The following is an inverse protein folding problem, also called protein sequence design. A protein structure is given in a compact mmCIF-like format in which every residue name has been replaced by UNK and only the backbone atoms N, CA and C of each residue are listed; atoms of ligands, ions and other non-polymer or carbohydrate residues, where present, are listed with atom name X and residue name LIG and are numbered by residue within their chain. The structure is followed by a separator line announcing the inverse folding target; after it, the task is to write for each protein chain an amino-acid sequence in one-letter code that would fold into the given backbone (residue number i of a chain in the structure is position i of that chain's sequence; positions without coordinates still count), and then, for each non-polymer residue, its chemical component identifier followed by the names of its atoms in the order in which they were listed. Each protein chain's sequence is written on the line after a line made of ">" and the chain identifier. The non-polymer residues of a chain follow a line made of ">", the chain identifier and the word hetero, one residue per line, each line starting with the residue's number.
data_IF_020341333681
#
_entry.id   IF_020341333681
#
_cell.length_a   1.000
_cell.length_b   1.000
_cell.length_c   1.000
_cell.angle_alpha   90.00
_cell.angle_beta   90.00
_cell.angle_gamma   90.00
#
_symmetry.space_group_name_H-M   'P 1'
#
loop_
_entity.id
_entity.type
_entity.pdbx_description
1 polymer ?
#
# COMPACT_ATOMS: atom_id res chain seq x y z
N UNK A 1 55.74 16.48 -66.85
CA UNK A 1 54.64 17.50 -65.99
C UNK A 1 54.67 16.11 -65.02
N UNK A 2 55.01 16.19 -63.97
CA UNK A 2 54.97 15.62 -63.03
C UNK A 2 54.00 15.70 -62.01
N UNK A 3 52.60 14.29 -61.68
CA UNK A 3 52.02 14.53 -61.35
C UNK A 3 52.31 15.09 -59.68
N UNK A 4 51.98 15.76 -59.20
CA UNK A 4 51.90 16.54 -57.22
C UNK A 4 51.42 15.27 -56.41
N UNK A 5 52.00 14.96 -55.46
CA UNK A 5 51.67 14.03 -54.27
C UNK A 5 50.45 14.37 -53.69
N UNK A 6 48.95 14.07 -53.64
CA UNK A 6 47.98 14.35 -52.99
C UNK A 6 48.35 14.34 -51.43
N UNK A 7 47.80 15.02 -50.61
CA UNK A 7 47.88 15.72 -49.05
C UNK A 7 47.46 14.35 -48.33
N UNK A 8 48.35 13.45 -46.97
CA UNK A 8 47.68 12.49 -46.36
C UNK A 8 47.18 13.57 -45.69
N UNK A 9 45.71 13.33 -44.90
CA UNK A 9 45.10 14.08 -44.04
C UNK A 9 45.04 13.07 -42.62
N UNK A 10 46.42 13.73 -42.07
CA UNK A 10 46.24 12.64 -40.03
C UNK A 10 44.75 13.27 -39.57
N UNK A 11 44.13 12.44 -39.69
CA UNK A 11 43.10 12.35 -38.35
C UNK A 11 44.00 12.49 -36.60
N UNK A 12 43.81 14.06 -36.17
CA UNK A 12 44.19 14.10 -35.06
C UNK A 12 43.02 13.48 -34.09
N UNK A 13 43.26 12.15 -33.62
CA UNK A 13 42.40 11.76 -32.28
C UNK A 13 42.41 12.77 -31.46
N UNK A 14 41.08 12.83 -31.28
CA UNK A 14 40.72 14.10 -30.50
C UNK A 14 40.66 12.82 -28.83
N UNK A 15 41.42 14.45 -27.92
CA UNK A 15 41.89 13.46 -26.59
C UNK A 15 40.38 13.03 -26.04
N UNK A 16 40.26 11.66 -24.94
CA UNK A 16 39.57 10.61 -24.59
C UNK A 16 38.90 12.15 -23.55
N UNK A 17 37.54 12.27 -23.38
CA UNK A 17 36.72 13.41 -22.25
C UNK A 17 37.02 12.56 -20.77
N UNK A 18 37.43 13.25 -19.86
CA UNK A 18 37.90 13.24 -18.95
C UNK A 18 36.55 12.27 -18.30
N UNK A 19 37.40 10.68 -17.65
CA UNK A 19 36.24 10.30 -16.72
C UNK A 19 35.57 10.92 -15.71
N UNK A 20 34.37 10.64 -15.79
CA UNK A 20 33.51 11.14 -14.92
C UNK A 20 33.59 11.28 -13.28
N UNK A 21 33.52 12.26 -12.45
CA UNK A 21 34.38 12.63 -11.26
C UNK A 21 33.54 11.50 -10.62
N UNK A 22 34.35 10.82 -9.37
CA UNK A 22 34.01 10.28 -8.65
C UNK A 22 32.60 10.73 -7.86
N UNK A 23 31.58 9.64 -7.50
CA UNK A 23 30.57 10.51 -6.62
C UNK A 23 31.10 11.00 -5.38
N UNK A 24 30.86 11.68 -4.80
CA UNK A 24 31.46 12.48 -3.73
C UNK A 24 31.08 11.02 -2.14
N UNK A 25 32.19 11.33 -1.67
CA UNK A 25 31.92 9.93 -0.57
C UNK A 25 31.05 10.26 0.30
N UNK A 26 30.42 9.66 0.71
CA UNK A 26 28.77 9.35 1.60
C UNK A 26 28.92 10.42 2.51
N UNK A 27 28.50 10.85 3.11
CA UNK A 27 28.61 12.10 4.40
C UNK A 27 28.69 11.60 5.56
N UNK A 28 29.40 11.37 6.67
CA UNK A 28 29.58 10.25 7.41
C UNK A 28 28.09 10.86 8.35
N UNK A 29 27.71 9.67 9.35
CA UNK A 29 26.03 9.11 9.88
C UNK A 29 26.39 10.00 11.35
N UNK A 30 25.51 10.66 11.46
CA UNK A 30 25.53 11.12 13.28
C UNK A 30 24.28 10.87 13.91
N UNK A 31 23.29 10.12 13.01
CA UNK A 31 21.80 9.49 13.50
C UNK A 31 20.55 10.20 12.29
N UNK A 32 19.32 10.21 13.07
CA UNK A 32 18.34 10.88 12.73
C UNK A 32 17.17 11.56 13.30
N UNK A 33 16.92 12.51 12.67
CA UNK A 33 15.74 13.00 13.21
C UNK A 33 14.45 12.66 13.62
N UNK A 34 13.41 12.78 14.37
CA UNK A 34 12.11 12.79 14.47
C UNK A 34 11.46 13.71 14.38
N UNK A 35 10.61 13.72 13.82
CA UNK A 35 9.29 14.68 13.31
C UNK A 35 8.35 14.35 13.15
N UNK A 36 6.82 15.03 13.05
CA UNK A 36 5.81 15.02 12.63
C UNK A 36 5.20 16.03 12.23
N UNK A 37 3.99 15.86 11.40
CA UNK A 37 2.89 16.93 10.97
C UNK A 37 1.99 16.63 11.63
N UNK A 38 1.39 17.05 12.92
CA UNK A 38 -0.05 17.23 13.34
C UNK A 38 -0.99 18.66 12.56
N UNK A 39 -2.17 18.57 12.84
CA UNK A 39 -3.11 19.10 12.66
C UNK A 39 -4.14 19.58 14.08
N UNK A 40 -4.87 20.34 14.13
CA UNK A 40 -5.95 20.52 15.51
C UNK A 40 -4.87 21.74 15.87
N UNK A 41 -5.85 21.88 17.13
CA UNK A 41 -5.48 23.24 18.44
C UNK A 41 -4.18 23.12 18.66
N UNK A 42 -3.23 24.66 18.86
CA UNK A 42 -1.65 24.60 19.03
C UNK A 42 -1.61 24.13 20.55
N UNK A 43 -2.88 24.44 21.36
CA UNK A 43 -2.45 23.58 22.37
C UNK A 43 -2.05 21.76 22.71
N UNK A 44 -3.09 21.64 21.60
CA UNK A 44 -3.29 20.14 21.59
C UNK A 44 -2.18 19.47 20.74
N UNK A 45 -1.56 19.92 19.45
CA UNK A 45 -0.08 20.07 19.03
C UNK A 45 0.82 20.03 19.96
N UNK A 46 1.08 20.80 20.76
CA UNK A 46 2.09 20.82 21.78
C UNK A 46 1.72 19.83 22.91
N UNK A 47 1.18 19.47 23.29
CA UNK A 47 1.08 18.15 24.33
C UNK A 47 0.94 16.76 23.61
N UNK A 48 0.28 16.92 22.41
CA UNK A 48 0.98 15.41 21.56
C UNK A 48 2.35 15.87 21.46
N UNK A 49 3.25 16.56 20.86
CA UNK A 49 4.36 16.42 20.89
C UNK A 49 5.42 16.26 22.14
N UNK A 50 5.08 16.44 23.53
CA UNK A 50 5.05 16.40 24.42
C UNK A 50 5.39 14.78 24.76
N UNK A 51 4.04 14.02 24.31
CA UNK A 51 3.75 13.16 24.75
C UNK A 51 4.81 11.90 23.73
N UNK A 52 4.60 12.26 22.01
CA UNK A 52 5.69 11.69 21.30
C UNK A 52 7.34 11.93 21.70
N UNK A 53 7.57 12.78 22.36
CA UNK A 53 8.93 12.91 22.89
C UNK A 53 9.00 12.28 24.12
N UNK A 54 8.43 11.81 25.11
CA UNK A 54 8.87 11.84 26.47
C UNK A 54 10.29 10.67 26.66
N UNK A 55 10.46 9.86 25.84
CA UNK A 55 11.74 9.10 25.68
C UNK A 55 12.87 9.20 24.60
N UNK A 56 12.98 10.53 24.08
CA UNK A 56 13.82 11.00 23.24
C UNK A 56 14.65 12.02 23.60
N UNK A 57 15.91 11.56 23.47
CA UNK A 57 17.22 12.81 23.56
C UNK A 57 16.62 14.15 22.61
N UNK A 58 16.39 15.26 23.18
CA UNK A 58 16.50 16.10 22.32
C UNK A 58 17.78 16.64 21.68
N UNK A 59 17.81 17.27 20.63
CA UNK A 59 19.39 17.48 20.26
C UNK A 59 19.04 18.82 19.30
N UNK A 60 19.46 19.77 19.90
CA UNK A 60 19.28 20.83 18.66
C UNK A 60 19.65 21.23 16.89
N UNK A 61 19.10 21.12 16.26
CA UNK A 61 19.70 21.19 15.14
C UNK A 61 20.70 22.75 14.67
N UNK A 62 22.08 22.61 13.80
CA UNK A 62 23.02 23.39 13.72
C UNK A 62 22.33 24.68 12.89
N UNK A 63 21.68 24.66 11.90
CA UNK A 63 21.19 25.86 10.82
C UNK A 63 20.04 25.50 10.59
N UNK A 64 19.63 24.13 10.37
CA UNK A 64 17.84 24.08 10.00
C UNK A 64 17.18 23.46 10.39
N UNK A 65 15.97 23.55 11.07
CA UNK A 65 15.73 22.59 11.64
C UNK A 65 15.01 21.16 10.46
N UNK A 66 14.63 20.33 11.07
CA UNK A 66 14.16 19.30 10.42
C UNK A 66 12.59 19.26 10.09
N UNK A 67 12.21 19.19 8.59
CA UNK A 67 10.56 19.62 7.97
C UNK A 67 9.30 18.99 9.11
N UNK A 68 8.70 19.66 9.68
CA UNK A 68 7.74 19.09 10.70
C UNK A 68 7.87 19.75 12.31
N UNK A 69 7.23 19.28 13.04
CA UNK A 69 7.21 19.54 14.02
C UNK A 69 8.63 18.94 15.36
N UNK A 70 10.03 19.08 15.42
CA UNK A 70 10.81 18.03 15.85
C UNK A 70 10.35 17.32 17.17
N UNK A 71 10.46 16.13 17.40
CA UNK A 71 9.76 15.32 18.60
C UNK A 71 11.28 15.02 19.00
N UNK A 72 12.28 14.84 18.63
CA UNK A 72 14.04 14.36 19.13
C UNK A 72 14.91 13.67 18.13
N UNK A 73 15.88 12.62 18.45
CA UNK A 73 17.06 12.14 17.76
C UNK A 73 17.45 10.29 18.66
N UNK A 74 17.52 9.93 16.96
CA UNK A 74 17.71 8.95 17.54
C UNK A 74 19.11 8.61 16.32
N UNK A 75 19.55 7.48 17.22
CA UNK A 75 21.02 6.80 16.42
C UNK A 75 20.79 6.22 15.12
N UNK A 76 19.92 5.42 15.34
CA UNK A 76 20.12 4.07 14.58
C UNK A 76 18.70 4.09 13.83
N UNK A 77 18.33 4.01 12.24
CA UNK A 77 17.18 3.93 11.26
C UNK A 77 15.95 2.78 12.14
N UNK A 78 16.66 1.79 12.54
CA UNK A 78 15.82 0.77 13.46
C UNK A 78 14.65 1.60 15.20
N UNK A 79 15.78 2.32 15.32
CA UNK A 79 14.84 3.23 16.80
C UNK A 79 13.74 3.76 16.52
N UNK A 80 14.60 4.59 14.71
CA UNK A 80 13.42 5.96 13.97
C UNK A 80 11.66 4.80 13.77
N UNK A 81 12.32 3.45 12.86
CA UNK A 81 10.91 2.87 12.72
C UNK A 81 10.07 2.30 14.29
N UNK A 82 11.42 2.11 15.41
CA UNK A 82 10.19 1.31 16.74
C UNK A 82 9.87 2.42 17.01
N UNK A 83 10.07 3.70 17.31
CA UNK A 83 8.91 4.50 17.24
C UNK A 83 8.10 5.01 16.80
N UNK A 84 8.12 4.76 15.45
CA UNK A 84 6.73 4.88 14.51
C UNK A 84 5.83 3.74 14.79
N UNK A 85 6.08 3.09 14.70
CA UNK A 85 5.38 1.24 15.51
C UNK A 85 4.70 1.45 16.86
N UNK A 86 5.26 2.38 17.51
CA UNK A 86 5.13 2.58 19.00
C UNK A 86 3.50 3.29 18.80
N UNK A 87 3.96 4.24 18.13
CA UNK A 87 2.50 5.73 18.43
C UNK A 87 2.00 5.27 16.72
N UNK A 88 2.26 4.90 15.59
CA UNK A 88 1.51 4.59 14.55
C UNK A 88 -0.49 3.95 14.81
N UNK A 89 -0.43 3.42 15.57
CA UNK A 89 -1.76 3.15 15.79
C UNK A 89 -2.55 2.68 17.52
N UNK A 90 -3.00 3.04 17.91
CA UNK A 90 -3.80 2.66 19.18
C UNK A 90 -4.89 1.90 19.51
N UNK A 91 -4.95 0.78 19.51
CA UNK A 91 -4.21 -0.47 19.91
C UNK A 91 -3.14 -0.64 19.08
N UNK A 92 -2.21 -1.30 19.01
CA UNK A 92 -1.40 -1.65 17.98
C UNK A 92 -2.16 -3.10 17.24
N UNK A 93 -1.57 -2.78 16.31
CA UNK A 93 -2.35 -3.76 15.05
C UNK A 93 -1.98 -5.05 15.39
N UNK A 94 -2.20 -6.35 15.30
CA UNK A 94 -2.07 -7.30 14.90
C UNK A 94 -2.70 -7.70 13.96
N UNK A 95 -1.54 -9.33 13.52
CA UNK A 95 -2.05 -9.71 12.67
C UNK A 95 -2.93 -10.92 12.72
N UNK A 96 -4.17 -11.26 12.13
CA UNK A 96 -4.85 -12.19 12.76
C UNK A 96 -4.84 -13.58 13.11
N UNK A 97 -5.18 -14.50 13.86
CA UNK A 97 -4.25 -15.48 13.53
C UNK A 97 -5.49 -16.44 12.74
N UNK A 98 -6.68 -15.76 12.44
CA UNK A 98 -7.81 -16.90 11.42
C UNK A 98 -7.91 -15.98 10.34
N UNK A 99 -7.45 -15.87 9.19
CA UNK A 99 -7.34 -14.44 7.91
C UNK A 99 -9.16 -14.70 7.51
N UNK A 100 -9.62 -15.90 8.06
CA UNK A 100 -10.62 -16.15 7.48
C UNK A 100 -12.33 -15.67 8.13
N UNK A 101 -11.79 -15.28 9.32
CA UNK A 101 -12.89 -14.42 10.31
C UNK A 101 -12.77 -13.44 9.89
N UNK A 102 -14.26 -12.41 9.69
CA UNK A 102 -14.48 -11.64 9.86
C UNK A 102 -13.81 -10.55 11.14
N UNK A 103 -12.74 -9.79 10.90
CA UNK A 103 -12.42 -8.83 11.38
C UNK A 103 -12.67 -7.84 12.10
N UNK A 104 -13.95 -7.63 13.03
CA UNK A 104 -14.98 -6.95 13.41
C UNK A 104 -14.66 -5.83 14.73
N UNK A 105 -13.43 -6.28 14.65
CA UNK A 105 -12.85 -5.58 16.37
C UNK A 105 -12.79 -3.93 16.04
N UNK A 106 -12.95 -3.37 17.15
CA UNK A 106 -12.79 -2.12 16.96
C UNK A 106 -11.43 -1.45 16.11
N UNK A 107 -11.00 -0.39 15.20
CA UNK A 107 -10.23 -0.05 14.52
C UNK A 107 -8.87 0.70 15.22
N UNK A 108 -8.13 -0.29 14.95
CA UNK A 108 -6.92 0.50 15.49
C UNK A 108 -7.11 2.56 15.15
N UNK A 109 -6.63 3.24 15.76
CA UNK A 109 -6.69 5.07 15.64
C UNK A 109 -5.11 5.36 14.83
N UNK A 110 -5.08 5.55 13.37
CA UNK A 110 -3.90 6.36 13.85
C UNK A 110 -3.09 7.47 14.59
N UNK A 111 -2.24 7.09 14.38
CA UNK A 111 -1.67 8.29 15.82
C UNK A 111 -1.63 8.28 16.72
N UNK A 112 -2.10 6.77 17.02
CA UNK A 112 -1.21 6.32 18.38
C UNK A 112 -2.32 6.73 19.59
N UNK A 113 -4.29 7.48 19.12
CA UNK A 113 -4.89 8.00 20.14
C UNK A 113 -4.44 9.34 20.25
N UNK A 114 -3.58 10.31 20.13
CA UNK A 114 -3.46 11.75 19.93
C UNK A 114 -4.36 12.29 19.77
N UNK A 115 -5.79 12.36 18.85
CA UNK A 115 -6.57 12.31 18.55
C UNK A 115 -7.70 13.07 19.70
N UNK A 116 -8.01 11.98 20.21
CA UNK A 116 -9.15 11.26 21.40
C UNK A 116 -8.49 12.23 22.85
N UNK A 117 -7.00 12.34 22.96
CA UNK A 117 -6.27 12.96 23.89
C UNK A 117 -6.35 14.16 24.22
N UNK A 118 -5.82 14.90 22.46
CA UNK A 118 -5.54 16.13 22.79
C UNK A 118 -5.98 16.96 21.65
N UNK A 119 -6.67 16.09 20.81
CA UNK A 119 -7.39 17.27 19.90
C UNK A 119 -6.46 17.39 18.76
N UNK A 120 -5.54 16.42 18.87
CA UNK A 120 -4.32 16.07 17.22
C UNK A 120 -4.39 15.84 16.61
N UNK A 121 -3.85 15.54 15.39
CA UNK A 121 -4.32 14.49 14.68
C UNK A 121 -2.99 14.41 13.52
N UNK A 122 -2.52 13.14 13.70
CA UNK A 122 -1.12 13.15 12.94
C UNK A 122 -1.42 12.56 11.25
N UNK A 123 -0.98 13.61 11.37
CA UNK A 123 -0.72 13.42 9.27
C UNK A 123 0.18 12.62 9.06
N UNK A 124 1.72 12.38 9.14
CA UNK A 124 2.64 11.87 9.15
C UNK A 124 3.79 11.63 9.99
N UNK A 125 4.72 10.55 10.13
CA UNK A 125 6.42 10.95 11.03
C UNK A 125 7.03 10.77 9.75
N UNK A 126 8.23 11.83 10.25
CA UNK A 126 9.33 12.63 9.42
C UNK A 126 10.41 11.76 10.05
N UNK A 127 10.74 11.34 9.14
CA UNK A 127 12.80 10.49 9.61
C UNK A 127 13.63 11.57 8.66
N UNK A 128 14.52 12.21 9.31
CA UNK A 128 15.35 13.06 8.70
C UNK A 128 16.75 12.63 9.26
N UNK A 129 17.94 12.76 8.27
CA UNK A 129 18.85 12.33 8.33
C UNK A 129 19.85 13.63 9.41
N UNK A 130 20.70 13.03 10.04
CA UNK A 130 21.77 13.76 10.86
C UNK A 130 22.91 13.20 10.18
N UNK A 131 23.86 14.44 9.83
CA UNK A 131 25.80 14.39 10.02
C UNK A 131 25.78 14.10 11.56
N UNK A 132 27.19 14.07 12.13
CA UNK A 132 27.56 13.70 13.36
C UNK A 132 27.41 15.60 14.17
N UNK A 133 27.44 16.61 13.12
CA UNK A 133 27.50 17.68 13.65
C UNK A 133 25.80 18.03 13.62
N UNK A 134 25.51 17.14 13.60
CA UNK A 134 23.68 17.70 13.52
C UNK A 134 23.29 18.31 12.80
N UNK A 135 23.98 18.22 11.22
CA UNK A 135 23.06 18.73 10.04
C UNK A 135 22.22 18.27 9.00
N UNK A 136 21.41 18.58 8.64
CA UNK A 136 20.27 18.13 7.66
C UNK A 136 21.37 17.05 6.54
N UNK A 137 21.11 15.81 6.21
CA UNK A 137 21.90 15.08 5.13
C UNK A 137 20.33 13.95 4.47
N UNK A 138 20.94 14.16 3.37
CA UNK A 138 19.97 12.59 2.58
C UNK A 138 20.03 10.92 3.26
N UNK A 139 19.05 10.85 3.25
CA UNK A 139 18.67 9.06 3.96
C UNK A 139 18.95 8.42 2.74
N UNK A 140 19.64 7.48 2.05
CA UNK A 140 19.95 6.65 1.29
C UNK A 140 18.75 5.44 1.73
N UNK A 141 17.55 5.28 1.47
CA UNK A 141 16.63 4.51 1.86
C UNK A 141 16.99 3.00 0.74
N UNK A 142 16.82 1.66 1.69
CA UNK A 142 17.26 0.45 1.12
C UNK A 142 16.19 0.77 -0.05
N UNK A 143 16.55 -0.09 -1.47
CA UNK A 143 15.30 -0.19 -2.28
C UNK A 143 14.28 -1.48 -1.95
N UNK A 144 15.10 -2.51 -1.47
CA UNK A 144 14.26 -3.91 -0.42
C UNK A 144 13.54 -3.21 0.76
N UNK A 145 12.49 -3.11 0.80
CA UNK A 145 11.68 -2.69 2.06
C UNK A 145 11.84 -3.45 3.13
N UNK A 146 12.01 -4.48 3.23
CA UNK A 146 12.62 -5.64 4.28
C UNK A 146 13.49 -5.52 5.17
N UNK A 147 14.66 -4.50 4.63
CA UNK A 147 15.66 -4.10 4.99
C UNK A 147 15.68 -2.99 6.33
N UNK A 148 14.58 -2.00 5.88
CA UNK A 148 14.47 -0.97 6.84
C UNK A 148 13.53 -1.34 8.01
N UNK A 149 12.99 -2.65 8.36
CA UNK A 149 12.16 -3.32 8.92
C UNK A 149 13.82 -3.44 10.34
N UNK A 150 12.88 -3.10 11.64
CA UNK A 150 13.56 -3.41 12.61
C UNK A 150 13.59 -5.04 12.49
N UNK A 151 14.88 -5.72 13.54
CA UNK A 151 14.66 -7.52 13.95
C UNK A 151 13.00 -7.55 14.98
N UNK A 152 12.22 -8.69 14.30
CA UNK A 152 11.00 -9.05 15.15
C UNK A 152 10.21 -7.79 14.93
N UNK A 153 10.28 -7.25 14.26
CA UNK A 153 8.99 -6.33 13.28
C UNK A 153 8.01 -6.97 12.79
N UNK A 154 7.05 -6.90 12.78
CA UNK A 154 5.40 -7.74 12.21
C UNK A 154 4.73 -6.97 10.88
N UNK A 155 5.41 -5.81 10.74
CA UNK A 155 5.22 -5.29 9.62
C UNK A 155 5.63 -6.42 8.25
N UNK A 156 4.45 -6.23 7.32
CA UNK A 156 4.98 -7.33 6.41
C UNK A 156 4.34 -5.82 4.90
N UNK A 157 5.85 -6.38 4.62
CA UNK A 157 6.19 -5.34 2.97
C UNK A 157 4.86 -5.85 2.11
N UNK A 158 4.30 -4.60 1.71
CA UNK A 158 3.85 -4.49 0.60
C UNK A 158 4.10 -3.82 -0.45
N UNK A 159 3.08 -3.93 -1.82
CA UNK A 159 2.84 -2.83 -3.00
C UNK A 159 1.73 -2.60 -2.96
N UNK A 160 1.62 -1.28 -3.52
CA UNK A 160 0.46 -0.62 -4.06
C UNK A 160 -0.17 -1.30 -5.52
N UNK A 161 -1.10 -1.97 -5.46
CA UNK A 161 -1.41 -2.53 -6.74
C UNK A 161 -1.81 -1.13 -7.47
N UNK A 162 -2.72 -0.12 -7.49
CA UNK A 162 -2.50 0.99 -8.19
C UNK A 162 -1.23 1.57 -8.47
N UNK A 163 -1.29 2.78 -9.31
CA UNK A 163 -0.20 3.96 -9.14
C UNK A 163 -0.57 4.56 -7.79
N UNK A 164 -1.23 5.03 -7.15
CA UNK A 164 -1.61 6.04 -6.03
C UNK A 164 -2.87 5.81 -5.40
N UNK A 165 -3.08 5.62 -4.16
CA UNK A 165 -4.19 5.45 -3.48
C UNK A 165 -4.90 5.88 -2.24
N UNK A 166 -5.72 6.79 -2.21
CA UNK A 166 -6.50 7.56 -1.03
C UNK A 166 -5.83 6.47 0.26
N UNK A 167 -5.16 7.32 1.63
CA UNK A 167 -5.36 6.35 2.77
C UNK A 167 -6.19 7.35 3.57
N UNK A 168 -7.13 6.70 3.84
CA UNK A 168 -8.28 7.22 4.97
C UNK A 168 -7.68 6.57 6.73
N UNK A 169 -8.10 8.05 7.52
CA UNK A 169 -7.80 8.13 8.84
C UNK A 169 -8.76 6.49 9.04
N UNK A 170 -9.97 6.31 8.61
CA UNK A 170 -11.09 5.06 9.23
C UNK A 170 -11.47 4.42 8.06
N UNK A 171 -11.86 3.37 8.42
CA UNK A 171 -12.12 2.04 7.56
C UNK A 171 -13.52 2.37 7.38
N UNK A 172 -14.14 2.00 6.88
CA UNK A 172 -16.06 2.03 6.85
C UNK A 172 -16.39 0.70 5.76
N UNK A 173 -17.59 0.54 5.80
CA UNK A 173 -18.27 -0.67 5.14
C UNK A 173 -18.13 -0.64 3.69
N UNK A 174 -18.44 0.83 3.16
CA UNK A 174 -17.78 0.88 1.81
C UNK A 174 -16.33 1.72 1.42
N UNK A 175 -16.07 2.00 0.17
CA UNK A 175 -14.78 2.85 0.07
C UNK A 175 -15.62 4.33 0.18
N UNK A 176 -15.02 5.35 1.01
CA UNK A 176 -15.89 6.61 1.26
C UNK A 176 -15.63 7.64 -0.39
N UNK A 177 -16.03 8.21 -0.14
CA UNK A 177 -16.35 8.93 -1.35
C UNK A 177 -15.25 10.39 -1.84
N UNK A 178 -14.98 10.61 -2.74
CA UNK A 178 -13.74 11.07 -3.18
C UNK A 178 -13.58 12.74 -2.47
N UNK A 179 -14.64 13.12 -2.10
CA UNK A 179 -14.72 14.53 -1.41
C UNK A 179 -14.43 14.53 0.28
N UNK A 180 -14.11 13.00 0.99
CA UNK A 180 -13.53 12.45 1.50
C UNK A 180 -11.82 13.27 2.34
N UNK A 181 -11.39 13.48 3.04
CA UNK A 181 -10.41 13.79 3.43
C UNK A 181 -9.27 12.81 3.27
N UNK A 182 -8.36 12.95 2.64
CA UNK A 182 -7.27 11.45 2.59
C UNK A 182 -6.05 12.73 2.50
N UNK A 183 -4.89 11.39 2.94
CA UNK A 183 -3.65 11.27 2.53
C UNK A 183 -3.57 10.68 1.05
N UNK A 184 -2.28 10.50 0.25
CA UNK A 184 -2.54 10.11 -0.80
C UNK A 184 -1.15 8.86 -0.91
N UNK A 185 -0.96 7.36 -0.88
CA UNK A 185 0.07 6.65 -0.95
C UNK A 185 0.24 6.71 -2.52
N UNK A 186 1.52 6.59 -2.80
CA UNK A 186 2.20 6.27 -4.59
C UNK A 186 3.04 5.12 -3.93
N UNK A 187 2.68 4.47 -5.47
CA UNK A 187 3.36 2.93 -5.64
C UNK A 187 5.08 2.61 -5.38
N UNK A 188 5.60 4.09 -5.79
CA UNK A 188 6.72 4.25 -6.14
C UNK A 188 7.77 4.03 -4.49
N UNK A 189 6.48 4.60 -3.13
CA UNK A 189 6.94 4.79 -2.01
C UNK A 189 7.19 2.93 -1.33
N UNK A 190 7.63 3.13 -0.17
CA UNK A 190 7.02 1.77 0.33
C UNK A 190 5.67 1.85 0.95
N UNK A 191 5.30 0.65 1.42
CA UNK A 191 4.22 0.16 1.80
C UNK A 191 4.59 -0.76 2.53
N UNK A 192 3.85 -0.48 3.92
CA UNK A 192 3.76 -1.84 5.01
C UNK A 192 2.76 -1.96 5.56
N UNK A 193 2.04 -3.19 5.79
CA UNK A 193 0.73 -3.52 6.49
C UNK A 193 1.10 -4.53 7.39
N UNK A 194 0.27 -3.84 8.77
CA UNK A 194 0.39 -4.22 10.26
C UNK A 194 -0.55 -5.04 11.19
N UNK A 195 -1.59 -5.21 9.92
CA UNK A 195 -2.59 -5.71 10.32
C UNK A 195 -3.99 -5.41 9.38
N UNK A 196 -5.31 -6.48 9.61
CA UNK A 196 -6.73 -5.80 8.77
C UNK A 196 -7.62 -5.89 9.55
N UNK A 197 -8.56 -5.41 9.18
CA UNK A 197 -9.79 -5.24 9.79
C UNK A 197 -11.30 -5.06 8.77
N UNK A 198 -12.28 -5.84 9.10
CA UNK A 198 -13.24 -5.88 7.92
C UNK A 198 -14.31 -5.26 8.47
N UNK A 199 -15.02 -3.99 7.86
CA UNK A 199 -16.02 -3.47 8.22
C UNK A 199 -17.13 -3.85 7.51
N UNK A 200 -18.25 -3.75 8.27
CA UNK A 200 -19.54 -4.16 8.02
C UNK A 200 -20.66 -3.55 8.27
N UNK A 201 -22.40 -3.02 7.52
CA UNK A 201 -22.86 -2.95 7.43
C UNK A 201 -23.65 -4.37 7.53
N UNK A 202 -25.20 -4.30 8.29
CA UNK A 202 -26.06 -5.08 7.74
C UNK A 202 -27.52 -4.75 7.34
N UNK A 203 -27.89 -3.90 5.97
CA UNK A 203 -28.82 -3.70 5.38
C UNK A 203 -29.61 -4.95 4.74
N UNK A 204 -30.76 -4.30 4.82
CA UNK A 204 -32.08 -4.92 4.57
C UNK A 204 -31.90 -6.13 3.53
N UNK A 205 -30.97 -6.14 2.48
CA UNK A 205 -30.60 -6.77 1.51
C UNK A 205 -29.44 -7.84 1.72
N UNK A 206 -28.95 -7.56 3.09
CA UNK A 206 -28.07 -8.56 3.17
C UNK A 206 -26.56 -8.03 4.18
N UNK A 207 -25.86 -8.94 5.14
CA UNK A 207 -24.64 -7.79 5.65
C UNK A 207 -23.79 -7.35 4.06
N UNK A 208 -22.59 -6.89 4.20
CA UNK A 208 -21.98 -5.76 3.51
C UNK A 208 -20.54 -5.75 4.40
N UNK A 209 -19.48 -6.25 3.59
CA UNK A 209 -18.61 -5.90 4.60
C UNK A 209 -17.18 -5.51 3.45
N UNK A 210 -16.28 -4.29 4.04
CA UNK A 210 -14.70 -4.58 3.35
C UNK A 210 -13.70 -4.53 4.12
N UNK A 211 -12.59 -4.91 3.40
CA UNK A 211 -11.69 -5.50 4.42
C UNK A 211 -11.05 -4.59 4.10
N UNK A 212 -9.83 -4.14 4.97
CA UNK A 212 -8.98 -3.10 5.07
C UNK A 212 -7.72 -3.48 5.15
N UNK A 213 -6.53 -2.93 4.89
CA UNK A 213 -5.02 -3.18 5.33
C UNK A 213 -5.15 -1.93 6.35
N UNK A 214 -4.46 -2.05 7.75
CA UNK A 214 -4.05 -1.42 8.33
C UNK A 214 -2.48 -0.85 8.02
N UNK A 215 -1.79 0.51 7.29
CA UNK A 215 -0.87 0.48 6.80
C UNK A 215 0.08 1.57 7.06
N UNK A 216 1.31 1.45 6.78
CA UNK A 216 2.15 2.63 6.83
C UNK A 216 3.10 3.16 5.53
N UNK A 217 2.22 4.04 4.62
CA UNK A 217 2.85 4.28 3.53
C UNK A 217 4.17 5.34 3.65
N UNK A 218 5.13 5.09 3.03
CA UNK A 218 6.69 5.58 2.90
C UNK A 218 6.49 6.34 1.76
N UNK A 219 6.75 7.85 1.69
CA UNK A 219 7.05 8.75 0.60
C UNK A 219 8.31 9.61 0.92
N UNK A 220 9.44 8.73 0.25
CA UNK A 220 10.69 10.01 0.73
C UNK A 220 11.03 9.21 2.21
N UNK A 221 11.11 10.33 2.99
CA UNK A 221 11.58 10.27 4.28
C UNK A 221 10.24 10.47 5.52
N UNK A 222 9.06 10.36 5.16
CA UNK A 222 7.14 10.68 5.11
C UNK A 222 6.78 9.04 5.85
N UNK A 223 6.25 9.16 7.02
CA UNK A 223 5.55 7.77 7.09
C UNK A 223 3.97 8.11 7.08
N UNK A 224 3.25 7.85 6.41
CA UNK A 224 1.77 8.29 6.89
C UNK A 224 1.09 6.66 7.53
N UNK A 225 0.93 6.73 8.32
CA UNK A 225 -0.03 5.35 8.88
C UNK A 225 -1.86 5.75 8.84
N UNK A 226 -2.45 5.10 7.58
CA UNK A 226 -3.98 4.77 8.00
C UNK A 226 -4.03 3.51 7.44
N UNK A 227 -5.40 3.46 6.32
CA UNK A 227 -6.04 2.59 6.22
C UNK A 227 -6.31 2.45 4.90
N UNK A 228 -6.35 1.30 3.99
CA UNK A 228 -6.54 1.22 2.28
C UNK A 228 -6.92 -0.11 2.27
N UNK A 229 -8.33 0.13 1.08
CA UNK A 229 -8.85 -1.20 1.13
C UNK A 229 -8.11 -2.07 0.50
N UNK A 230 -8.45 -3.56 0.56
CA UNK A 230 -7.11 -4.73 0.62
C UNK A 230 -6.89 -5.24 -0.65
N UNK A 231 -8.08 -4.50 -1.69
CA UNK A 231 -7.95 -4.79 -2.97
C UNK A 231 -7.07 -4.20 -3.40
N UNK A 232 -6.28 -2.95 -3.13
CA UNK A 232 -5.17 -2.27 -3.38
C UNK A 232 -4.16 -2.54 -2.96
N UNK A 233 -3.67 -3.99 -2.27
CA UNK A 233 -2.84 -3.81 -1.82
C UNK A 233 -1.92 -5.14 -1.85
N UNK A 234 -0.87 -5.68 -2.45
CA UNK A 234 -0.18 -6.66 -2.42
C UNK A 234 0.60 -6.87 -1.74
N UNK A 235 0.63 -8.01 -1.21
CA UNK A 235 1.65 -8.66 -0.13
C UNK A 235 3.03 -9.33 -0.55
N UNK A 236 4.16 -9.05 -0.17
CA UNK A 236 5.48 -9.54 -1.15
C UNK A 236 5.57 -10.73 -0.84
N UNK A 237 5.53 -11.29 0.42
CA UNK A 237 5.29 -12.66 0.60
C UNK A 237 4.27 -13.66 -0.03
N UNK A 238 3.06 -12.74 -0.21
CA UNK A 238 2.11 -13.42 -0.53
C UNK A 238 1.77 -13.97 -1.87
N UNK A 239 2.84 -14.24 -2.72
CA UNK A 239 2.81 -13.87 -4.25
C UNK A 239 3.46 -15.68 -4.23
N UNK A 240 2.21 -16.59 -5.12
CA UNK A 240 2.77 -17.86 -5.47
C UNK A 240 3.59 -17.87 -6.78
N UNK A 241 4.39 -18.59 -7.15
CA UNK A 241 5.42 -18.74 -8.13
C UNK A 241 4.57 -19.64 -8.67
N UNK A 242 5.04 -19.96 -10.23
CA UNK A 242 5.06 -20.97 -11.61
C UNK A 242 6.25 -21.77 -11.35
N UNK A 243 6.82 -22.55 -12.16
CA UNK A 243 8.31 -22.94 -12.57
C UNK A 243 9.17 -21.53 -12.79
N UNK A 244 10.00 -20.69 -11.74
CA UNK A 244 10.41 -19.91 -11.65
C UNK A 244 9.88 -18.41 -11.48
N UNK A 245 10.59 -17.38 -11.80
CA UNK A 245 10.31 -16.28 -11.48
C UNK A 245 8.64 -15.35 -11.72
N UNK A 246 8.54 -15.83 -12.97
CA UNK A 246 7.15 -15.42 -13.44
C UNK A 246 6.91 -16.63 -14.42
N UNK A 247 5.04 -16.68 -14.48
CA UNK A 247 4.40 -15.90 -13.95
C UNK A 247 4.03 -15.72 -12.18
N UNK A 248 3.35 -14.98 -11.36
CA UNK A 248 3.04 -14.93 -10.42
C UNK A 248 2.09 -14.59 -9.96
N UNK A 249 1.01 -15.10 -8.96
CA UNK A 249 -0.03 -14.33 -8.39
C UNK A 249 -0.32 -14.83 -7.22
N UNK A 250 -1.32 -13.74 -7.12
CA UNK A 250 -1.70 -13.28 -5.11
C UNK A 250 -3.32 -13.40 -5.14
N UNK A 251 -3.72 -14.29 -4.40
CA UNK A 251 -5.39 -13.96 -4.36
C UNK A 251 -5.49 -13.25 -3.04
N UNK A 252 -6.59 -12.50 -3.21
CA UNK A 252 -6.92 -11.45 -2.01
C UNK A 252 -8.78 -11.27 -1.47
N UNK A 253 -8.79 -11.70 -0.54
CA UNK A 253 -10.06 -11.39 -0.13
C UNK A 253 -10.35 -9.84 0.11
N UNK A 254 -12.02 -9.44 -0.56
CA UNK A 254 -11.74 -7.91 -0.35
C UNK A 254 -13.08 -7.86 0.02
N UNK A 255 -14.00 -7.79 -0.73
CA UNK A 255 -15.73 -7.50 -0.37
C UNK A 255 -16.75 -9.03 0.00
N UNK A 256 -17.43 -9.31 1.19
CA UNK A 256 -18.70 -9.62 1.14
C UNK A 256 -19.55 -8.83 0.89
N UNK A 257 -20.55 -9.40 0.49
CA UNK A 257 -21.99 -8.63 -0.56
C UNK A 257 -23.04 -9.57 -0.05
N UNK A 258 -23.94 -9.64 0.88
CA UNK A 258 -25.12 -10.55 0.80
C UNK A 258 -24.34 -11.96 1.47
N UNK A 259 -25.04 -13.31 0.39
CA UNK A 259 -24.41 -14.46 0.22
C UNK A 259 -22.84 -14.67 -0.18
N UNK A 260 -22.25 -13.56 -0.99
CA UNK A 260 -21.36 -13.29 -2.16
C UNK A 260 -20.26 -12.96 -1.38
N UNK A 261 -18.76 -14.00 -1.89
CA UNK A 261 -17.77 -13.41 -1.05
C UNK A 261 -16.86 -12.93 -2.45
N UNK A 262 -16.46 -12.25 -2.52
CA UNK A 262 -15.56 -11.71 -3.79
C UNK A 262 -13.67 -11.77 -3.48
N UNK A 263 -13.08 -11.88 -4.12
CA UNK A 263 -11.86 -12.22 -4.26
C UNK A 263 -11.47 -11.49 -5.53
N UNK A 264 -9.94 -11.08 -5.26
CA UNK A 264 -9.11 -10.29 -6.59
C UNK A 264 -7.69 -11.04 -6.34
N UNK A 265 -8.17 -11.83 -7.72
CA UNK A 265 -6.77 -12.62 -8.36
C UNK A 265 -5.78 -11.21 -9.16
N UNK A 266 -4.78 -11.21 -8.46
CA UNK A 266 -4.30 -10.50 -9.01
C UNK A 266 -2.95 -11.16 -9.84
N UNK A 267 -2.16 -11.02 -10.54
CA UNK A 267 -1.38 -11.59 -11.70
C UNK A 267 -0.54 -10.96 -11.68
N UNK A 268 0.69 -10.90 -11.97
CA UNK A 268 2.11 -10.97 -13.00
C UNK A 268 2.41 -11.62 -13.91
N UNK A 269 2.18 -11.57 -15.28
CA UNK A 269 2.32 -11.67 -16.59
C UNK A 269 3.79 -12.46 -17.38
N UNK A 270 4.03 -12.60 -17.97
CA UNK A 270 5.21 -13.15 -18.32
C UNK A 270 5.74 -11.75 -19.38
N UNK A 271 5.13 -11.27 -19.76
CA UNK A 271 5.01 -9.59 -20.11
C UNK A 271 5.35 -8.85 -19.25
N UNK A 272 5.53 -8.94 -17.95
CA UNK A 272 6.01 -8.37 -16.81
C UNK A 272 5.11 -7.07 -16.13
N UNK A 273 3.55 -6.98 -17.08
CA UNK A 273 2.61 -6.79 -16.35
C UNK A 273 1.70 -6.97 -15.59
N UNK A 274 0.81 -6.34 -14.79
CA UNK A 274 0.12 -6.51 -13.68
C UNK A 274 -1.39 -6.58 -14.36
N UNK A 275 -1.98 -7.98 -13.77
CA UNK A 275 -3.23 -8.22 -14.35
C UNK A 275 -4.03 -8.29 -12.97
N UNK A 276 -5.73 -8.58 -13.27
CA UNK A 276 -6.25 -8.71 -12.24
C UNK A 276 -7.86 -9.00 -12.57
N UNK A 277 -7.91 -10.19 -11.94
CA UNK A 277 -9.93 -10.62 -11.86
C UNK A 277 -10.21 -11.09 -11.04
N UNK A 278 -11.71 -9.97 -10.67
CA UNK A 278 -12.63 -10.27 -9.36
C UNK A 278 -13.23 -11.38 -9.73
N UNK A 279 -13.01 -12.60 -8.39
CA UNK A 279 -13.63 -13.62 -8.95
C UNK A 279 -14.46 -13.64 -7.38
N UNK A 280 -15.97 -14.45 -7.58
CA UNK A 280 -17.26 -14.85 -6.59
C UNK A 280 -17.19 -15.88 -6.26
N UNK A 281 -17.63 -16.16 -4.89
CA UNK A 281 -17.98 -17.58 -4.62
C UNK A 281 -18.99 -17.39 -3.53
N UNK A 282 -19.96 -18.14 -2.49
CA UNK A 282 -20.95 -17.93 -1.69
C UNK A 282 -19.85 -17.50 -0.38
N UNK A 283 -20.21 -16.91 0.25
CA UNK A 283 -19.59 -16.65 1.73
C UNK A 283 -19.45 -17.56 2.31
N UNK A 284 -19.21 -17.62 3.29
CA UNK A 284 -19.08 -18.50 4.92
C UNK A 284 -19.70 -18.15 5.82
N UNK A 285 -20.13 -19.04 6.48
CA UNK A 285 -21.20 -18.37 7.49
C UNK A 285 -19.69 -17.79 9.11
N UNK A 286 -18.32 -17.96 8.99
CA UNK A 286 -17.56 -17.64 9.74
C UNK A 286 -17.08 -16.28 8.88
N UNK A 287 -17.63 -16.28 7.40
CA UNK A 287 -17.36 -14.77 6.89
C UNK A 287 -16.41 -15.34 5.68
N UNK A 288 -15.24 -15.17 5.28
CA UNK A 288 -14.57 -15.61 4.26
C UNK A 288 -14.37 -16.76 3.91
N UNK A 289 -14.70 -17.75 2.72
CA UNK A 289 -14.59 -18.98 2.62
C UNK A 289 -13.27 -19.23 2.24
N UNK A 290 -12.98 -20.54 2.62
CA UNK A 290 -11.57 -21.19 2.30
C UNK A 290 -11.04 -21.02 0.60
N UNK A 291 -9.81 -20.61 0.48
CA UNK A 291 -9.40 -20.07 -0.80
C UNK A 291 -8.11 -20.72 -0.86
N UNK A 292 -7.70 -21.37 -1.94
CA UNK A 292 -6.48 -21.62 -2.32
C UNK A 292 -5.94 -21.57 -3.83
N UNK A 293 -4.67 -20.58 -4.14
CA UNK A 293 -4.29 -20.46 -4.96
C UNK A 293 -2.98 -21.44 -5.07
N UNK A 294 -2.95 -22.29 -6.31
CA UNK A 294 -1.84 -22.60 -6.91
C UNK A 294 -1.33 -22.29 -8.61
N UNK A 295 0.15 -21.97 -8.84
CA UNK A 295 0.26 -21.37 -10.12
C UNK A 295 1.04 -22.66 -10.74
N UNK A 296 0.39 -23.10 -11.84
CA UNK A 296 1.17 -24.08 -13.19
C UNK A 296 1.21 -23.91 -14.22
N UNK A 297 2.55 -23.50 -14.70
CA UNK A 297 3.01 -23.09 -15.84
C UNK A 297 2.41 -21.82 -15.83
N UNK A 298 1.31 -21.68 -17.06
CA UNK A 298 0.95 -20.00 -17.14
C UNK A 298 -0.44 -19.99 -16.69
N UNK A 299 -1.16 -21.01 -16.06
CA UNK A 299 -1.84 -20.94 -15.16
C UNK A 299 -2.23 -20.96 -13.76
N UNK A 300 -3.20 -19.99 -13.33
CA UNK A 300 -3.56 -20.31 -11.91
C UNK A 300 -4.60 -21.26 -11.87
N UNK A 301 -4.73 -22.22 -10.56
CA UNK A 301 -5.68 -22.73 -10.39
C UNK A 301 -6.33 -22.29 -8.91
N UNK A 302 -7.43 -21.96 -9.09
CA UNK A 302 -8.00 -21.30 -7.49
C UNK A 302 -9.40 -22.30 -7.07
N UNK A 303 -9.26 -22.40 -6.27
CA UNK A 303 -10.31 -23.23 -5.24
C UNK A 303 -10.32 -21.98 -4.33
N UNK A 304 -12.22 -21.61 -4.60
CA UNK A 304 -12.88 -20.92 -3.61
C UNK A 304 -14.28 -21.79 -2.62
N UNK A 305 -13.99 -21.83 -1.56
CA UNK A 305 -15.09 -22.86 -1.11
C UNK A 305 -14.83 -24.23 -1.57
N UNK A 306 -15.98 -24.37 -1.42
CA UNK A 306 -16.26 -26.43 -2.04
C UNK A 306 -16.67 -26.26 -3.72
N UNK A 307 -15.86 -25.06 -4.41
CA UNK A 307 -16.47 -24.93 -5.96
C UNK A 307 -14.73 -25.68 -6.30
N UNK A 308 -15.88 -26.14 -7.39
CA UNK A 308 -14.51 -27.18 -8.37
C UNK A 308 -13.46 -25.90 -8.61
N UNK A 309 -12.31 -26.12 -8.86
CA UNK A 309 -11.27 -25.62 -8.90
C UNK A 309 -11.15 -24.87 -10.63
N UNK A 310 -11.00 -23.54 -10.57
CA UNK A 310 -11.13 -22.68 -11.55
C UNK A 310 -9.16 -22.39 -11.88
N UNK A 311 -9.50 -22.81 -13.19
CA UNK A 311 -8.54 -22.45 -13.96
C UNK A 311 -8.40 -21.38 -15.28
N UNK A 312 -7.14 -20.59 -15.06
CA UNK A 312 -7.12 -19.20 -15.21
C UNK A 312 -5.95 -18.70 -15.70
N UNK A 313 -5.88 -18.51 -17.30
CA UNK A 313 -4.64 -18.28 -17.82
C UNK A 313 -4.06 -17.00 -17.01
N UNK A 314 -2.77 -16.91 -16.94
CA UNK A 314 -1.73 -15.67 -16.31
C UNK A 314 -0.87 -15.07 -17.40
N UNK A 315 -2.51 -13.99 -18.35
CA UNK A 315 -1.89 -13.39 -19.38
C UNK A 315 -2.89 -12.08 -19.37
N UNK A 316 -2.74 -11.54 -20.22
CA UNK A 316 -3.75 -10.37 -20.80
C UNK A 316 -5.56 -10.71 -20.65
N UNK A 317 -5.37 -12.35 -20.89
CA UNK A 317 -6.92 -12.47 -21.26
C UNK A 317 -7.62 -12.64 -19.14
N UNK A 318 -6.80 -12.15 -18.49
CA UNK A 318 -7.16 -12.61 -17.34
C UNK A 318 -8.16 -11.37 -16.83
N UNK A 319 -7.38 -9.72 -17.44
CA UNK A 319 -8.38 -8.66 -17.55
C UNK A 319 -9.07 -8.51 -18.37
N UNK A 320 -9.71 -9.37 -18.96
CA UNK A 320 -11.57 -9.48 -20.12
C UNK A 320 -12.90 -9.61 -18.30
N UNK A 321 -13.38 -9.09 -19.14
CA UNK A 321 -14.41 -9.11 -17.98
C UNK A 321 -15.24 -10.66 -18.29
N UNK A 322 -15.38 -10.82 -17.30
CA UNK A 322 -16.76 -11.76 -17.54
C UNK A 322 -17.77 -12.07 -18.94
N UNK A 323 -18.04 -12.81 -19.37
CA UNK A 323 -19.19 -12.47 -20.59
C UNK A 323 -20.60 -12.36 -19.21
N UNK A 324 -21.31 -11.11 -19.78
CA UNK A 324 -22.44 -11.28 -19.20
C UNK A 324 -23.24 -12.97 -19.07
N UNK A 325 -23.28 -13.39 -17.74
CA UNK A 325 -24.08 -14.79 -18.27
C UNK A 325 -25.67 -14.14 -18.59
N UNK A 326 -26.23 -15.49 -19.28
CA UNK A 326 -27.11 -15.47 -20.09
C UNK A 326 -28.50 -16.18 -19.42
N UNK A 327 -28.09 -16.06 -18.12
CA UNK A 327 -28.89 -16.85 -17.58
C UNK A 327 -30.33 -16.01 -16.93
N UNK A 328 -30.35 -14.38 -17.23
CA UNK A 328 -31.34 -13.77 -16.99
C UNK A 328 -31.76 -13.06 -18.30
N UNK A 329 -31.79 -13.87 -19.25
CA UNK A 329 -32.22 -13.22 -20.74
C UNK A 329 -33.49 -13.40 -21.28
N UNK A 330 -34.18 -14.09 -20.12
CA UNK A 330 -35.38 -14.63 -20.69
C UNK A 330 -36.49 -13.74 -19.94
N UNK A 331 -36.69 -12.41 -19.69
CA UNK A 331 -37.58 -11.97 -18.78
C UNK A 331 -38.01 -10.27 -19.57
N UNK A 332 -37.69 -9.96 -20.68
CA UNK A 332 -37.63 -8.73 -20.75
C UNK A 332 -38.85 -9.20 -22.33
N UNK A 333 -39.42 -10.07 -22.73
CA UNK A 333 -40.46 -9.60 -23.68
C UNK A 333 -42.01 -10.14 -23.21
N UNK A 334 -42.46 -8.74 -22.36
CA UNK A 334 -44.02 -8.70 -22.22
C UNK A 334 -44.06 -7.27 -22.11
N UNK A 335 -44.44 -6.63 -22.22
CA UNK A 335 -45.80 -5.82 -22.34
C UNK A 335 -45.34 -4.63 -22.85
N UNK A 336 -45.11 -4.39 -24.21
CA UNK A 336 -45.88 -3.04 -24.84
C UNK A 336 -46.64 -3.98 -26.04
N UNK A 337 -48.18 -3.50 -25.90
CA UNK A 337 -48.99 -3.40 -26.94
C UNK A 337 -50.21 -3.60 -26.15
N UNK A 338 -51.04 -2.67 -25.61
CA UNK A 338 -52.24 -2.19 -26.32
C UNK A 338 -52.63 -0.66 -25.96
N UNK A 339 -51.91 0.28 -27.35
CA UNK A 339 -52.73 1.38 -27.30
C UNK A 339 -54.12 0.81 -27.90
N UNK A 340 -55.14 1.64 -27.11
CA UNK A 340 -56.56 1.57 -28.22
C UNK A 340 -57.02 2.50 -27.37
N UNK A 341 -56.61 3.70 -28.62
CA UNK A 341 -58.02 4.22 -29.05
C UNK A 341 -59.30 4.83 -27.82
N UNK A 342 -59.79 5.97 -28.26
CA UNK A 342 -60.49 6.67 -28.39
C UNK A 342 -62.09 6.81 -27.74
N UNK A 343 -62.30 8.08 -26.93
CA UNK A 343 -63.90 8.58 -26.88
C UNK A 343 -64.26 8.57 -25.74
N UNK A 344 -65.14 9.75 -25.44
CA UNK A 344 -66.04 11.01 -24.59
C UNK A 344 -65.36 10.94 -23.37
#
# INVERSE_FOLDING_TARGET
>A
PVPAPRPTLALALAPAPPPPAAPPAPEPRGGYWLSVDLLGPAAGQHAAVLELSEDLPLRDPSELPPPGIMIGHVDEVSEAIRWIDRFAFEPRPTLPAHPRALQRSPAPTPGGGLHRRHGATLVAFIVSGATPQLRPRTIEWPQDQSAILPPGSTWLPAALVPTRAPIFGAPAPHVPPADEAYAMAERRGGLFVLGWVDRCDDPPTGPRCLRWAQVIARDGDRFTPGYLPLFQVALRASWVRGEGELPRAQLIATTIDSDEARFVLLARGRDNQLHRRTLATRASPEGWPHASLRVEGDVALVTLGDDAPLRLALDATLDARPPRSTDNADNDDNADNADNDEDD
#
